data_IF_113294030508
#
_entry.id   IF_113294030508
#
_cell.length_a   1.000
_cell.length_b   1.000
_cell.length_c   1.000
_cell.angle_alpha   90.00
_cell.angle_beta   90.00
_cell.angle_gamma   90.00
#
_symmetry.space_group_name_H-M   'P 1'
#
loop_
_entity.id
_entity.type
_entity.pdbx_description
1 polymer ?
#
# COMPACT_ATOMS: atom_id res chain seq x y z
N UNK A 1 6.60 -1.84 -16.95
CA UNK A 1 5.52 -1.07 -16.41
C UNK A 1 5.90 -0.24 -15.48
N UNK A 2 6.05 0.81 -15.99
CA UNK A 2 7.07 2.25 -15.14
C UNK A 2 5.97 2.83 -13.98
N UNK A 3 4.84 2.39 -13.84
CA UNK A 3 3.92 2.52 -12.95
C UNK A 3 3.49 1.57 -11.70
N UNK A 4 4.40 0.73 -11.58
CA UNK A 4 4.30 -0.53 -11.06
C UNK A 4 4.74 0.23 -9.30
N UNK A 5 5.44 1.19 -8.99
CA UNK A 5 5.66 2.10 -7.81
C UNK A 5 4.29 2.46 -7.16
N UNK A 6 3.94 3.58 -8.12
CA UNK A 6 2.80 4.49 -8.11
C UNK A 6 1.60 3.10 -7.87
N UNK A 7 1.57 2.06 -8.42
CA UNK A 7 0.13 1.06 -7.85
C UNK A 7 0.64 0.38 -6.66
N UNK A 8 1.93 -0.38 -6.28
CA UNK A 8 1.93 -0.49 -5.22
C UNK A 8 2.45 0.80 -4.11
N UNK A 9 2.57 2.07 -4.21
CA UNK A 9 2.28 2.69 -3.26
C UNK A 9 0.62 2.96 -2.25
N UNK A 10 -0.09 2.97 -3.90
CA UNK A 10 -1.63 3.06 -3.60
C UNK A 10 -2.08 1.78 -2.39
N UNK A 11 -1.67 0.38 -3.40
CA UNK A 11 -1.82 -0.14 -2.08
C UNK A 11 -1.50 0.05 -0.80
N UNK A 12 -0.21 -0.21 -0.26
CA UNK A 12 0.09 0.14 0.73
C UNK A 12 -0.94 0.79 1.59
N UNK A 13 -0.64 2.43 1.13
CA UNK A 13 -1.69 3.01 1.52
C UNK A 13 -3.41 2.78 1.96
N UNK A 14 -3.44 1.89 0.87
CA UNK A 14 -5.05 1.24 1.39
C UNK A 14 -5.02 0.42 2.19
N UNK A 15 -3.73 -0.25 2.03
CA UNK A 15 -3.87 -1.43 3.77
C UNK A 15 -3.98 -0.72 4.70
N UNK A 16 -3.08 0.66 4.63
CA UNK A 16 -2.93 1.17 6.18
C UNK A 16 -4.10 1.95 6.81
N UNK A 17 -4.83 2.03 5.56
CA UNK A 17 -6.50 2.42 6.00
C UNK A 17 -7.31 1.98 6.98
N UNK A 18 -7.45 0.14 6.53
CA UNK A 18 -7.63 -0.74 7.16
C UNK A 18 -7.29 -1.56 8.17
N UNK A 19 -6.15 -1.33 8.24
CA UNK A 19 -5.50 -1.94 9.46
C UNK A 19 -4.14 -1.37 9.19
N UNK A 20 -4.21 -0.59 10.94
CA UNK A 20 -3.18 0.13 11.29
C UNK A 20 -2.93 -0.21 13.37
N UNK A 21 -1.92 0.03 13.74
CA UNK A 21 -0.47 0.30 12.78
C UNK A 21 0.37 -0.68 12.41
N UNK A 22 0.61 -0.69 10.76
CA UNK A 22 1.65 -2.04 10.28
C UNK A 22 2.87 -1.68 10.25
N UNK A 23 4.05 -2.52 10.25
CA UNK A 23 5.33 -2.72 9.93
C UNK A 23 5.42 -2.77 8.22
N UNK A 24 7.36 -2.52 8.16
CA UNK A 24 7.90 -3.50 6.95
C UNK A 24 7.74 -4.91 6.74
N UNK A 25 8.09 -5.35 8.09
CA UNK A 25 7.72 -6.94 7.83
C UNK A 25 6.21 -7.57 7.83
N UNK A 26 5.62 -6.51 7.86
CA UNK A 26 3.98 -7.40 7.21
C UNK A 26 3.72 -7.12 5.86
N UNK A 27 4.25 -5.87 5.25
CA UNK A 27 3.96 -6.01 4.33
C UNK A 27 4.99 -6.69 3.32
N UNK A 28 6.23 -7.24 3.94
CA UNK A 28 6.97 -8.01 2.88
C UNK A 28 6.54 -9.65 2.72
N UNK A 29 5.62 -9.61 4.06
CA UNK A 29 4.56 -11.33 4.01
C UNK A 29 3.83 -11.25 3.51
N UNK A 30 3.00 -9.95 3.03
CA UNK A 30 1.60 -9.70 2.35
C UNK A 30 2.17 -9.47 0.38
N UNK A 31 3.02 -8.81 -0.04
CA UNK A 31 3.78 -8.84 -0.87
C UNK A 31 4.56 -9.71 -1.32
N UNK A 32 4.98 -10.69 -0.79
CA UNK A 32 5.97 -12.17 -0.55
C UNK A 32 4.80 -12.81 -1.74
N UNK A 33 5.66 -13.82 -1.89
CA UNK A 33 5.23 -14.87 -2.81
C UNK A 33 5.98 -16.31 -3.08
N UNK A 34 5.36 -16.80 -4.12
CA UNK A 34 6.21 -18.18 -4.55
C UNK A 34 7.36 -17.91 -5.14
N UNK A 35 8.54 -18.10 -4.50
CA UNK A 35 10.35 -18.19 -5.45
C UNK A 35 10.17 -19.22 -5.60
N UNK A 36 10.69 -19.07 -7.21
CA UNK A 36 11.19 -20.18 -7.82
C UNK A 36 12.80 -20.51 -7.27
N UNK A 37 13.14 -21.55 -7.41
CA UNK A 37 14.34 -22.21 -6.62
C UNK A 37 14.91 -23.06 -7.68
N UNK A 38 14.88 -23.15 -8.79
CA UNK A 38 15.19 -23.81 -10.32
C UNK A 38 14.73 -25.13 -10.22
N UNK A 39 16.13 -26.44 -9.96
CA UNK A 39 15.58 -27.19 -9.75
C UNK A 39 14.87 -27.85 -8.42
N UNK A 40 14.87 -26.89 -7.67
CA UNK A 40 14.77 -27.32 -5.92
C UNK A 40 13.36 -27.00 -6.31
N UNK A 41 12.08 -27.72 -5.01
CA UNK A 41 10.78 -27.18 -4.96
C UNK A 41 10.84 -25.81 -4.28
N UNK A 42 9.23 -24.85 -4.51
CA UNK A 42 9.14 -23.89 -4.29
C UNK A 42 9.00 -23.85 -3.01
N UNK A 43 9.26 -22.65 -2.34
CA UNK A 43 8.88 -22.18 -1.03
C UNK A 43 8.61 -20.32 -1.26
N UNK A 44 7.76 -20.30 -0.27
CA UNK A 44 7.23 -18.92 0.03
C UNK A 44 8.77 -18.22 0.51
N UNK A 45 9.08 -16.93 -0.50
CA UNK A 45 9.74 -16.04 0.28
C UNK A 45 8.85 -14.49 -0.14
N UNK A 46 9.72 -13.93 1.10
CA UNK A 46 8.93 -12.36 1.37
C UNK A 46 9.92 -11.70 0.45
N UNK A 47 8.56 -10.57 -0.18
CA UNK A 47 9.46 -8.93 -0.67
C UNK A 47 10.60 -8.36 -0.46
N UNK A 48 10.96 -7.67 -1.30
CA UNK A 48 11.84 -6.77 -0.79
C UNK A 48 11.73 -5.56 -0.01
N UNK A 49 12.18 -5.83 1.72
CA UNK A 49 12.16 -4.91 2.74
C UNK A 49 11.99 -3.54 2.14
N UNK A 50 13.34 -3.09 0.85
CA UNK A 50 13.91 -2.10 0.81
C UNK A 50 12.72 -1.44 -0.03
N UNK A 51 12.46 -1.76 -0.73
CA UNK A 51 11.00 -1.10 -1.74
C UNK A 51 10.48 -0.63 -0.99
N UNK A 52 9.77 -1.32 -0.09
CA UNK A 52 8.42 -1.12 0.94
C UNK A 52 8.43 0.28 1.55
N UNK A 53 9.89 -0.40 2.17
CA UNK A 53 10.59 1.12 2.80
C UNK A 53 10.77 2.60 2.64
N UNK A 54 11.09 2.22 1.04
CA UNK A 54 10.97 3.74 0.14
C UNK A 54 9.82 4.53 -0.07
N UNK A 55 8.74 3.46 0.01
CA UNK A 55 7.20 3.62 -0.08
C UNK A 55 6.95 4.27 1.17
N UNK A 56 7.13 3.80 1.63
CA UNK A 56 7.27 3.89 3.51
C UNK A 56 7.41 5.88 3.68
N UNK A 57 8.55 5.81 3.89
CA UNK A 57 9.02 7.20 3.50
C UNK A 57 9.11 8.18 2.85
N UNK A 58 8.54 8.20 1.20
CA UNK A 58 8.14 8.86 0.37
C UNK A 58 6.75 9.19 0.72
N UNK A 59 5.65 8.40 1.60
CA UNK A 59 4.19 8.99 2.30
C UNK A 59 4.36 9.50 3.07
N UNK A 60 5.53 9.08 4.13
CA UNK A 60 5.97 10.07 5.22
C UNK A 60 6.38 11.24 4.90
N UNK A 61 6.68 11.42 3.51
CA UNK A 61 7.69 12.77 3.32
C UNK A 61 6.57 13.30 2.57
N UNK A 62 5.53 13.43 2.47
CA UNK A 62 4.31 13.90 2.05
C UNK A 62 3.03 14.14 2.88
N UNK A 63 3.39 13.69 4.19
CA UNK A 63 2.86 13.87 5.27
C UNK A 63 1.09 13.35 5.34
N UNK A 64 1.37 12.17 4.65
CA UNK A 64 -0.02 11.55 4.13
C UNK A 64 0.26 10.27 5.48
N UNK A 65 1.27 9.86 5.72
CA UNK A 65 1.37 8.52 6.58
C UNK A 65 2.53 9.05 8.31
N UNK A 66 2.29 8.84 9.39
CA UNK A 66 3.22 8.88 10.41
C UNK A 66 3.70 7.94 11.09
N UNK A 67 4.41 8.07 12.42
CA UNK A 67 5.69 6.91 12.57
C UNK A 67 4.67 7.33 14.07
N UNK A 68 4.09 5.68 14.29
CA UNK A 68 3.16 5.86 15.99
C UNK A 68 4.97 5.38 16.77
N UNK A 69 4.40 5.74 18.21
CA UNK A 69 5.49 5.61 19.23
C UNK A 69 5.24 4.32 19.82
N UNK A 70 4.45 2.92 19.49
CA UNK A 70 4.22 2.18 19.51
C UNK A 70 5.24 0.74 18.67
N UNK A 71 5.16 2.03 17.43
CA UNK A 71 6.27 0.97 16.55
C UNK A 71 5.18 1.10 15.16
N UNK A 72 5.77 0.68 14.01
CA UNK A 72 5.11 0.59 12.58
C UNK A 72 4.42 2.23 12.11
N UNK A 73 3.51 2.23 11.62
CA UNK A 73 3.15 3.67 10.55
C UNK A 73 1.74 3.44 10.57
N UNK A 74 0.82 4.46 10.63
CA UNK A 74 -0.08 4.60 10.97
C UNK A 74 -0.51 5.91 9.85
N UNK A 75 -1.83 5.71 9.47
CA UNK A 75 -2.60 7.17 8.21
C UNK A 75 -2.63 8.53 9.23
N UNK A 76 -2.10 9.60 9.05
CA UNK A 76 -2.45 10.84 9.71
C UNK A 76 -4.31 10.79 9.21
N UNK A 77 -4.91 11.73 9.96
CA UNK A 77 -5.94 12.60 9.91
C UNK A 77 -6.05 13.12 8.20
N UNK A 78 -4.78 13.67 7.44
CA UNK A 78 -5.07 13.96 6.49
C UNK A 78 -4.79 13.27 5.42
N UNK A 79 -3.88 12.13 5.84
CA UNK A 79 -3.92 11.21 4.78
C UNK A 79 -5.36 10.16 4.69
N UNK A 80 -6.04 10.08 5.30
CA UNK A 80 -7.42 9.47 6.01
C UNK A 80 -8.63 10.73 4.79
N UNK A 81 -8.49 11.71 5.23
CA UNK A 81 -9.44 12.46 4.70
C UNK A 81 -8.94 12.36 2.69
N UNK A 82 -7.90 12.21 2.29
CA UNK A 82 -7.70 12.53 1.32
C UNK A 82 -7.85 11.13 0.43
N UNK A 83 -7.80 9.57 1.07
CA UNK A 83 -7.97 8.82 0.30
C UNK A 83 -9.92 8.80 0.61
N UNK A 84 -10.64 9.44 1.08
CA UNK A 84 -12.03 9.34 1.46
C UNK A 84 -12.31 10.31 0.14
N UNK A 85 -11.68 11.40 -0.24
CA UNK A 85 -12.38 12.21 -0.86
C UNK A 85 -11.76 11.48 -2.32
N UNK A 86 -10.83 10.72 -2.81
CA UNK A 86 -10.58 9.97 -4.14
C UNK A 86 -11.31 9.03 -4.23
N UNK A 87 -12.14 8.48 -3.33
CA UNK A 87 -12.69 7.28 -2.85
C UNK A 87 -14.16 7.47 -3.56
N UNK A 88 -14.02 8.57 -2.91
CA UNK A 88 -15.83 9.16 -3.47
C UNK A 88 -15.87 9.61 -5.00
N UNK A 89 -15.28 10.41 -5.11
CA UNK A 89 -14.72 10.49 -6.57
C UNK A 89 -14.71 9.65 -7.70
N UNK A 90 -14.10 8.76 -7.26
CA UNK A 90 -14.11 7.63 -8.20
C UNK A 90 -15.50 6.73 -8.20
N UNK A 91 -15.87 6.94 -7.00
CA UNK A 91 -17.29 6.23 -6.70
C UNK A 91 -18.22 6.69 -7.71
N UNK A 92 -18.16 8.29 -7.50
CA UNK A 92 -19.29 9.22 -8.62
C UNK A 92 -18.79 8.69 -10.22
N UNK A 93 -17.29 8.60 -10.20
CA UNK A 93 -16.94 8.59 -11.79
C UNK A 93 -17.85 7.23 -12.60
N UNK A 94 -17.73 5.95 -11.24
CA UNK A 94 -17.74 4.90 -11.76
C UNK A 94 -19.68 4.46 -12.12
N UNK A 95 -20.27 5.38 -11.25
CA UNK A 95 -21.65 5.22 -11.14
C UNK A 95 -21.81 6.05 -12.59
N UNK A 96 -21.52 7.16 -13.23
CA UNK A 96 -21.43 7.79 -14.64
C UNK A 96 -20.97 7.06 -15.64
N UNK A 97 -20.22 6.28 -15.44
CA UNK A 97 -20.01 5.06 -16.25
C UNK A 97 -21.02 4.10 -16.68
N UNK A 98 -21.78 3.70 -15.55
CA UNK A 98 -22.72 2.42 -15.60
C UNK A 98 -23.89 3.31 -16.25
N UNK A 99 -24.23 4.77 -15.79
CA UNK A 99 -25.61 5.44 -16.29
C UNK A 99 -25.38 5.14 -18.38
N UNK A 100 -23.88 5.01 -18.86
CA UNK A 100 -23.77 5.70 -19.77
C UNK A 100 -23.59 4.09 -20.88
N UNK A 101 -23.82 3.59 -20.16
CA UNK A 101 -23.78 1.59 -20.61
C UNK A 101 -24.89 0.78 -20.49
#
# INVERSE_FOLDING_TARGET
>A
DDDWWYVRAASIARHLYIRSPVGVGAFTKIYGGRQRNGTRPSHFCTSSGSVIRHVLQALQGIKMVEKTEDGGRRLTMNGRRDLDRIASQLHGKKKAAVSLS
#
